data_IF_372227075730
#
_entry.id   IF_372227075730
#
_cell.length_a   1.000
_cell.length_b   1.000
_cell.length_c   1.000
_cell.angle_alpha   90.00
_cell.angle_beta   90.00
_cell.angle_gamma   90.00
#
_symmetry.space_group_name_H-M   'P 1'
#
loop_
_entity.id
_entity.type
_entity.pdbx_description
1 polymer ?
#
# COMPACT_ATOMS: atom_id res chain seq x y z
N UNK A 1 20.71 11.19 19.92
CA UNK A 1 20.63 11.82 18.70
C UNK A 1 19.35 11.80 18.62
N UNK A 2 18.53 13.64 18.19
CA UNK A 2 17.44 13.82 17.30
C UNK A 2 17.75 13.84 15.81
N UNK A 3 16.84 13.03 15.57
CA UNK A 3 16.52 12.44 13.89
C UNK A 3 15.15 12.59 12.97
N UNK A 4 15.23 12.86 12.19
CA UNK A 4 14.25 12.50 11.19
C UNK A 4 14.42 11.87 9.85
N UNK A 5 13.66 10.72 9.26
CA UNK A 5 13.92 9.94 8.24
C UNK A 5 12.64 9.71 7.76
N UNK A 6 12.32 10.28 6.26
CA UNK A 6 11.75 10.06 5.35
C UNK A 6 12.03 8.97 4.33
N UNK A 7 11.09 8.04 3.67
CA UNK A 7 11.52 7.18 3.09
C UNK A 7 10.42 7.04 1.87
N UNK A 8 10.58 6.68 0.83
CA UNK A 8 9.84 6.38 -0.26
C UNK A 8 10.18 5.07 -1.16
N UNK A 9 9.40 4.19 -1.26
CA UNK A 9 9.70 3.13 -2.08
C UNK A 9 7.87 2.61 -2.97
N UNK A 10 8.91 2.38 -4.17
CA UNK A 10 7.57 2.55 -5.23
C UNK A 10 7.16 1.04 -5.18
N UNK A 11 5.95 0.46 -5.27
CA UNK A 11 5.10 -1.01 -5.09
C UNK A 11 4.85 -1.44 -6.62
N UNK A 12 4.82 -2.20 -7.14
CA UNK A 12 4.88 -2.56 -8.55
C UNK A 12 3.93 -3.78 -9.05
N UNK A 13 3.50 -4.43 -7.70
CA UNK A 13 2.66 -5.47 -8.01
C UNK A 13 1.69 -5.50 -6.89
N UNK A 14 0.26 -5.85 -7.32
CA UNK A 14 -1.30 -5.77 -6.22
C UNK A 14 -0.83 -6.95 -5.13
N UNK A 15 0.14 -7.66 -5.29
CA UNK A 15 0.06 -8.79 -4.60
C UNK A 15 0.93 -8.08 -3.53
N UNK A 16 1.78 -7.14 -4.02
CA UNK A 16 2.69 -6.72 -2.92
C UNK A 16 1.80 -5.68 -2.18
N UNK A 17 1.15 -4.72 -2.94
CA UNK A 17 0.23 -3.51 -2.23
C UNK A 17 -0.85 -4.42 -0.87
N UNK A 18 -1.16 -5.98 -1.44
CA UNK A 18 -1.98 -6.47 -0.21
C UNK A 18 -1.50 -6.59 0.47
N UNK A 19 -0.01 -7.37 0.62
CA UNK A 19 0.79 -7.76 1.93
C UNK A 19 0.81 -6.24 2.95
N UNK A 20 1.29 -5.03 2.05
CA UNK A 20 1.53 -3.67 2.92
C UNK A 20 0.22 -3.96 3.37
N UNK A 21 -1.32 -3.90 2.81
CA UNK A 21 -2.31 -3.70 3.29
C UNK A 21 -2.74 -3.80 5.20
N UNK A 22 -1.91 -5.54 4.87
CA UNK A 22 -2.18 -6.57 6.36
C UNK A 22 -1.61 -6.46 6.86
N UNK A 23 0.21 -5.84 6.68
CA UNK A 23 0.92 -5.51 7.43
C UNK A 23 0.34 -4.06 8.29
N UNK A 24 0.25 -2.76 7.46
CA UNK A 24 -0.44 -1.80 8.10
C UNK A 24 -1.89 -1.50 9.05
N UNK A 25 -2.61 -3.17 8.79
CA UNK A 25 -3.92 -2.72 9.24
C UNK A 25 -3.84 -4.42 10.50
N UNK A 26 -2.49 -4.55 10.82
CA UNK A 26 -2.08 -5.99 11.44
C UNK A 26 -3.16 -6.61 11.42
N UNK A 27 -3.83 -7.26 10.30
CA UNK A 27 -4.70 -8.39 10.14
C UNK A 27 -4.00 -10.25 10.45
N UNK A 28 -2.29 -9.73 10.64
CA UNK A 28 -1.59 -11.03 10.83
C UNK A 28 -1.59 -10.90 12.23
N UNK A 29 -1.76 -12.79 12.58
CA UNK A 29 -1.41 -12.91 14.04
C UNK A 29 -0.04 -13.08 15.07
N UNK A 30 0.79 -13.01 13.84
CA UNK A 30 2.39 -12.70 14.10
C UNK A 30 3.07 -12.09 13.18
N UNK A 31 3.83 -11.35 13.42
CA UNK A 31 4.98 -11.25 12.17
C UNK A 31 6.62 -11.54 12.79
N UNK A 32 6.84 -12.62 12.02
CA UNK A 32 7.97 -13.42 12.72
C UNK A 32 9.29 -12.37 11.96
N UNK A 33 9.01 -11.67 10.76
CA UNK A 33 9.89 -10.64 10.42
C UNK A 33 10.44 -9.70 10.77
N UNK A 34 9.45 -8.94 12.18
CA UNK A 34 9.54 -8.19 12.42
C UNK A 34 9.02 -8.48 14.31
N UNK A 35 9.86 -8.79 15.08
CA UNK A 35 9.78 -9.08 16.48
C UNK A 35 9.25 -8.11 17.61
N UNK A 36 9.76 -6.97 16.74
CA UNK A 36 9.68 -5.65 17.80
C UNK A 36 8.06 -5.36 17.76
N UNK A 37 7.05 -5.84 16.44
CA UNK A 37 5.70 -5.38 16.73
C UNK A 37 5.01 -6.44 17.83
N UNK A 38 4.28 -5.59 18.54
CA UNK A 38 3.16 -5.52 19.74
C UNK A 38 1.68 -5.48 19.43
N UNK A 39 1.71 -6.82 19.11
CA UNK A 39 0.09 -6.51 18.38
C UNK A 39 -1.28 -6.43 19.69
N UNK A 40 -0.74 -6.36 21.07
CA UNK A 40 -1.41 -5.80 22.04
C UNK A 40 -1.90 -3.92 22.01
N UNK A 41 -0.69 -3.56 20.94
CA UNK A 41 -0.70 -1.73 20.80
C UNK A 41 -1.47 -1.49 19.30
N UNK A 42 -2.23 -2.28 18.99
CA UNK A 42 -2.90 -1.95 17.68
C UNK A 42 -3.94 -1.43 17.82
N UNK A 43 -4.83 -1.00 19.09
CA UNK A 43 -5.20 0.08 19.25
C UNK A 43 -4.98 1.10 19.22
N UNK A 44 -3.49 1.58 19.66
CA UNK A 44 -2.92 2.64 19.85
C UNK A 44 -2.16 3.41 18.20
N UNK A 45 -2.58 2.78 17.30
CA UNK A 45 -2.69 3.07 16.27
C UNK A 45 -3.47 3.53 15.44
N UNK A 46 -3.29 5.07 14.96
CA UNK A 46 -4.36 6.01 14.58
C UNK A 46 -4.05 6.10 12.58
N UNK A 47 -5.01 6.02 11.91
CA UNK A 47 -5.30 6.02 10.49
C UNK A 47 -5.68 7.40 10.70
N UNK A 48 -4.79 8.91 9.75
CA UNK A 48 -5.26 9.83 9.84
C UNK A 48 -5.99 10.12 8.61
N UNK A 49 -6.41 9.09 7.51
CA UNK A 49 -6.98 9.55 6.56
C UNK A 49 -7.40 7.88 6.18
N UNK A 50 -8.84 7.41 7.23
CA UNK A 50 -8.67 6.22 7.16
C UNK A 50 -9.48 5.31 5.53
N UNK A 51 -8.97 4.19 5.34
CA UNK A 51 -9.47 3.63 3.86
C UNK A 51 -10.52 2.41 4.92
N UNK A 52 -11.30 2.63 4.50
CA UNK A 52 -12.47 1.29 4.91
C UNK A 52 -12.49 0.10 3.90
N UNK A 53 -11.50 0.08 3.33
CA UNK A 53 -11.36 -1.05 2.51
C UNK A 53 -10.08 -1.81 2.53
N UNK A 54 -10.00 -3.02 1.57
CA UNK A 54 -8.28 -2.99 1.75
C UNK A 54 -7.69 -2.55 0.37
N UNK A 55 -6.51 -2.50 0.89
CA UNK A 55 -5.59 -1.44 -0.61
C UNK A 55 -6.09 -2.07 -1.76
N UNK A 56 -6.08 -3.49 -2.27
CA UNK A 56 -6.37 -3.60 -3.46
C UNK A 56 -7.70 -3.35 -4.10
N UNK A 57 -8.81 -3.13 -3.08
CA UNK A 57 -9.85 -3.06 -3.75
C UNK A 57 -9.94 -1.03 -3.86
N UNK A 58 -9.32 -0.79 -2.98
CA UNK A 58 -9.18 0.48 -2.60
C UNK A 58 -8.66 0.85 -4.24
N UNK A 59 -7.36 0.33 -4.86
CA UNK A 59 -7.27 0.87 -5.78
C UNK A 59 -7.41 0.22 -7.42
N UNK A 60 -8.41 -0.66 -7.02
CA UNK A 60 -9.59 -1.05 -8.12
C UNK A 60 -11.05 0.17 -8.16
N UNK A 61 -11.16 0.89 -7.27
CA UNK A 61 -11.82 2.07 -7.28
C UNK A 61 -11.87 2.86 -7.44
N UNK A 62 -10.22 3.05 -7.64
CA UNK A 62 -9.44 4.43 -7.96
C UNK A 62 -9.34 4.18 -9.17
N UNK A 63 -9.43 2.72 -10.03
CA UNK A 63 -8.77 3.03 -11.24
C UNK A 63 -9.95 2.26 -12.27
N UNK A 64 -11.23 2.29 -11.51
CA UNK A 64 -12.12 1.47 -12.39
C UNK A 64 -12.37 1.94 -14.00
N UNK A 65 -12.48 3.27 -14.68
CA UNK A 65 -12.38 3.58 -15.44
C UNK A 65 -11.97 2.73 -16.35
N UNK A 66 -9.96 2.68 -15.60
CA UNK A 66 -9.06 2.17 -16.57
C UNK A 66 -9.13 0.96 -16.91
N UNK A 67 -9.99 0.15 -15.88
CA UNK A 67 -10.59 -1.17 -16.57
C UNK A 67 -11.61 -1.54 -17.52
N UNK A 68 -12.39 -0.24 -17.28
CA UNK A 68 -13.52 -0.30 -18.70
C UNK A 68 -12.86 -0.54 -19.65
N UNK A 69 -11.65 0.79 -19.62
CA UNK A 69 -11.14 1.04 -21.17
C UNK A 69 -10.22 -0.29 -21.60
N UNK A 70 -10.38 -0.61 -20.63
CA UNK A 70 -9.03 -1.66 -20.55
C UNK A 70 -10.04 -3.37 -20.84
N UNK A 71 -10.90 -3.66 -20.84
CA UNK A 71 -11.43 -4.44 -20.87
C UNK A 71 -12.64 -3.74 -22.28
N UNK A 72 -12.46 -2.97 -22.75
CA UNK A 72 -13.40 -2.89 -24.05
C UNK A 72 -12.55 -2.73 -25.17
N UNK A 73 -11.21 -2.40 -24.63
CA UNK A 73 -10.01 -2.93 -25.75
C UNK A 73 -9.60 -4.39 -25.93
N UNK A 74 -9.95 -5.15 -24.84
CA UNK A 74 -9.70 -6.58 -25.10
C UNK A 74 -10.94 -7.23 -25.82
N UNK A 75 -11.95 -6.52 -26.22
CA UNK A 75 -13.00 -7.26 -26.67
C UNK A 75 -12.40 -7.65 -28.30
N UNK A 76 -11.87 -6.58 -28.73
CA UNK A 76 -11.33 -6.16 -29.92
C UNK A 76 -9.88 -6.70 -29.69
N UNK A 77 -8.95 -7.15 -29.00
CA UNK A 77 -7.77 -8.10 -28.77
C UNK A 77 -7.26 -9.41 -29.67
N UNK A 78 -6.74 -10.03 -30.15
CA UNK A 78 -6.38 -11.28 -30.77
C UNK A 78 -6.48 -12.11 -29.25
N UNK A 79 -7.36 -13.32 -29.47
CA UNK A 79 -7.96 -14.10 -28.33
C UNK A 79 -6.10 -14.63 -27.44
N UNK A 80 -5.18 -14.88 -28.07
CA UNK A 80 -3.37 -14.87 -27.40
C UNK A 80 -2.98 -13.67 -26.72
N UNK A 81 -3.49 -12.82 -27.17
CA UNK A 81 -3.04 -11.35 -26.42
C UNK A 81 -3.99 -11.03 -24.76
N UNK A 82 -4.84 -11.62 -25.05
CA UNK A 82 -5.86 -11.30 -24.13
C UNK A 82 -5.27 -11.36 -23.10
N UNK A 83 -5.76 -10.02 -21.47
CA UNK A 83 -5.27 -10.64 -20.12
C UNK A 83 -6.16 -9.52 -19.80
N UNK A 84 -6.54 -9.90 -18.40
CA UNK A 84 -7.21 -9.32 -17.53
C UNK A 84 -6.35 -7.98 -17.15
N UNK A 85 -7.28 -6.87 -16.37
CA UNK A 85 -6.51 -5.97 -16.09
C UNK A 85 -5.62 -6.30 -14.65
N UNK A 86 -5.62 -6.76 -13.99
CA UNK A 86 -4.39 -7.31 -12.82
C UNK A 86 -3.49 -7.86 -13.69
N UNK A 87 -3.48 -8.95 -14.81
CA UNK A 87 -2.35 -9.13 -15.08
C UNK A 87 -1.58 -8.25 -15.78
N UNK A 88 -2.54 -7.11 -16.82
CA UNK A 88 -1.71 -6.06 -17.39
C UNK A 88 -0.89 -5.14 -16.47
N UNK A 89 -1.88 -4.86 -15.09
CA UNK A 89 -1.35 -3.98 -13.86
C UNK A 89 0.23 -4.53 -13.69
N UNK A 90 0.06 -6.19 -13.17
CA UNK A 90 1.27 -6.95 -12.55
C UNK A 90 2.41 -6.67 -13.68
N UNK A 91 2.04 -6.95 -15.36
CA UNK A 91 3.17 -7.47 -16.09
C UNK A 91 3.59 -5.81 -16.74
N UNK A 92 2.85 -4.37 -16.46
CA UNK A 92 3.32 -3.45 -17.06
C UNK A 92 4.72 -2.50 -16.49
N UNK A 93 4.76 -3.00 -14.99
CA UNK A 93 6.33 -2.94 -14.35
C UNK A 93 5.71 -1.22 -13.88
N UNK A 94 4.86 -0.41 -13.98
CA UNK A 94 4.38 0.45 -13.71
C UNK A 94 3.97 0.79 -12.39
N UNK A 95 4.27 1.61 -11.51
CA UNK A 95 4.09 1.64 -10.38
C UNK A 95 2.87 2.18 -9.86
N UNK A 96 1.87 1.18 -9.22
CA UNK A 96 1.21 0.93 -8.66
C UNK A 96 0.35 2.25 -7.58
N UNK A 97 1.23 2.11 -6.81
CA UNK A 97 1.75 2.66 -5.44
C UNK A 97 2.85 3.24 -5.11
N UNK A 98 3.11 4.27 -4.10
CA UNK A 98 4.10 4.68 -3.23
C UNK A 98 4.07 4.72 -1.89
N UNK A 99 4.80 3.44 -1.15
CA UNK A 99 4.89 3.91 0.26
C UNK A 99 5.81 4.91 0.51
N UNK A 100 5.08 5.54 1.84
CA UNK A 100 5.85 6.77 2.33
C UNK A 100 5.91 6.53 3.95
N UNK A 101 7.38 6.40 4.06
CA UNK A 101 7.13 6.37 5.73
C UNK A 101 7.81 7.77 6.32
N UNK A 102 7.73 8.04 6.93
CA UNK A 102 8.51 9.32 8.01
C UNK A 102 8.43 8.74 9.42
N UNK A 103 9.52 8.25 9.71
CA UNK A 103 10.23 7.93 11.13
C UNK A 103 11.21 9.24 11.72
N UNK A 104 10.77 9.46 13.19
CA UNK A 104 12.15 10.24 13.59
C UNK A 104 11.97 9.82 15.14
N UNK A 105 13.35 10.05 15.77
CA UNK A 105 13.51 10.03 17.15
C UNK A 105 12.84 10.45 18.06
N UNK A 106 12.50 9.80 19.05
CA UNK A 106 11.62 10.42 20.30
C UNK A 106 11.86 11.58 20.91
N UNK A 107 12.89 12.03 20.87
CA UNK A 107 13.21 13.49 21.10
C UNK A 107 13.01 14.22 19.96
N UNK A 108 13.21 13.58 18.79
CA UNK A 108 12.68 14.75 17.53
C UNK A 108 11.33 15.74 17.80
N UNK A 109 10.02 14.41 18.36
CA UNK A 109 9.37 14.96 18.57
C UNK A 109 8.68 15.91 19.53
N UNK A 110 9.30 15.70 20.54
CA UNK A 110 9.51 16.81 21.64
C UNK A 110 9.86 18.23 21.87
N UNK A 111 10.88 18.12 20.30
CA UNK A 111 11.27 19.41 20.34
C UNK A 111 10.05 20.35 19.39
N UNK A 112 9.80 19.40 18.60
CA UNK A 112 8.78 19.69 17.70
C UNK A 112 6.96 20.40 18.29
N UNK A 113 6.73 19.64 19.46
CA UNK A 113 5.79 20.17 20.45
C UNK A 113 6.28 21.39 21.17
N UNK A 114 7.44 21.80 21.62
CA UNK A 114 7.94 23.26 22.16
C UNK A 114 7.73 24.76 21.44
N UNK A 115 7.72 24.16 19.80
CA UNK A 115 7.76 25.22 18.34
C UNK A 115 6.41 25.38 18.24
#
# INVERSE_FOLDING_TARGET
MNYAIFRSEPIYTLNDLAQIGSHNKREKKAYNSNPDIDLSKTKDNVELVPLNMKYVKGFYEMTKEYKKEHEERMKNEREDRRRTFRQMVDKSKSVVADEMIFTASHNFFNLCSII
#
